data_IF_614481288006
#
_entry.id   IF_614481288006
#
_cell.length_a   1.000
_cell.length_b   1.000
_cell.length_c   1.000
_cell.angle_alpha   90.00
_cell.angle_beta   90.00
_cell.angle_gamma   90.00
#
_symmetry.space_group_name_H-M   'P 1'
#
loop_
_entity.id
_entity.type
_entity.pdbx_description
1 polymer ?
#
# COMPACT_ATOMS: atom_id res chain seq x y z
N UNK A 1 -32.07 -49.05 -2.92
CA UNK A 1 -31.85 -48.54 -4.02
C UNK A 1 -31.58 -47.24 -4.00
N UNK A 2 -30.67 -47.15 -5.17
CA UNK A 2 -29.64 -45.76 -5.38
C UNK A 2 -30.10 -44.55 -6.38
N UNK A 3 -29.58 -43.41 -5.89
CA UNK A 3 -30.22 -42.31 -6.90
C UNK A 3 -29.97 -42.49 -8.34
N UNK A 4 -30.94 -42.45 -8.81
CA UNK A 4 -30.79 -42.47 -10.89
C UNK A 4 -29.51 -41.52 -11.02
N UNK A 5 -29.20 -40.03 -10.51
CA UNK A 5 -28.42 -39.47 -10.97
C UNK A 5 -27.02 -40.43 -11.62
N UNK A 6 -26.23 -40.07 -12.67
CA UNK A 6 -24.90 -40.97 -13.16
C UNK A 6 -24.01 -40.77 -11.82
N UNK A 7 -23.04 -41.73 -11.25
CA UNK A 7 -22.08 -41.27 -10.20
C UNK A 7 -22.28 -41.10 -9.15
N UNK A 8 -23.63 -41.25 -8.61
CA UNK A 8 -24.55 -40.25 -7.34
C UNK A 8 -25.04 -41.81 -6.38
N UNK A 9 -23.57 -42.34 -5.63
CA UNK A 9 -23.84 -43.65 -4.62
C UNK A 9 -25.14 -43.38 -3.57
N UNK A 10 -25.39 -42.15 -3.39
CA UNK A 10 -26.42 -41.83 -2.33
C UNK A 10 -27.59 -42.74 -2.17
N UNK A 11 -28.31 -43.18 -1.18
CA UNK A 11 -29.51 -43.87 -1.24
C UNK A 11 -31.07 -42.69 -1.88
N UNK A 12 -31.56 -43.64 -2.28
CA UNK A 12 -32.93 -43.20 -2.59
C UNK A 12 -33.75 -42.45 -1.48
N UNK A 13 -33.99 -41.08 -1.56
CA UNK A 13 -35.17 -40.68 -0.05
C UNK A 13 -36.36 -40.10 -0.99
N UNK A 14 -36.69 -40.00 -1.66
CA UNK A 14 -37.85 -39.84 -2.98
C UNK A 14 -38.24 -40.69 -3.79
N UNK A 15 -39.34 -41.31 -3.31
CA UNK A 15 -39.08 -42.67 -4.21
C UNK A 15 -39.58 -42.48 -5.54
N UNK A 16 -40.87 -41.05 -5.81
CA UNK A 16 -41.27 -41.44 -7.25
C UNK A 16 -40.18 -40.95 -7.83
N UNK A 17 -39.63 -39.72 -7.62
CA UNK A 17 -38.66 -39.41 -8.46
C UNK A 17 -37.39 -40.13 -8.92
N UNK A 18 -37.11 -40.95 -8.06
CA UNK A 18 -35.90 -42.00 -7.84
C UNK A 18 -34.69 -41.52 -7.37
N UNK A 19 -34.52 -40.34 -6.66
CA UNK A 19 -33.32 -39.39 -6.31
C UNK A 19 -33.36 -39.08 -4.93
N UNK A 20 -31.81 -38.89 -4.50
CA UNK A 20 -31.26 -38.77 -3.14
C UNK A 20 -32.05 -37.46 -2.34
N UNK A 21 -31.81 -37.13 -1.03
CA UNK A 21 -32.16 -36.08 -0.94
C UNK A 21 -31.60 -34.60 -1.49
N UNK A 22 -30.08 -34.89 -1.74
CA UNK A 22 -29.14 -33.74 -2.38
C UNK A 22 -30.03 -33.34 -3.64
N UNK A 23 -30.37 -34.24 -4.32
CA UNK A 23 -30.65 -33.89 -5.64
C UNK A 23 -32.15 -33.77 -6.05
N UNK A 24 -32.96 -33.94 -4.97
CA UNK A 24 -33.81 -34.13 -4.92
C UNK A 24 -34.36 -31.93 -4.47
N UNK A 25 -33.71 -32.38 -3.40
CA UNK A 25 -33.37 -30.36 -3.42
C UNK A 25 -32.84 -29.64 -4.29
N UNK A 26 -31.68 -29.51 -5.00
CA UNK A 26 -31.16 -28.93 -6.08
C UNK A 26 -32.23 -28.91 -7.46
N UNK A 27 -33.06 -29.93 -7.69
CA UNK A 27 -33.41 -30.17 -8.77
C UNK A 27 -35.26 -29.34 -8.20
N UNK A 28 -35.35 -29.08 -7.11
CA UNK A 28 -36.83 -28.00 -6.81
C UNK A 28 -35.95 -26.65 -6.38
N UNK A 29 -34.83 -26.04 -6.81
CA UNK A 29 -34.50 -24.75 -6.46
C UNK A 29 -34.24 -24.63 -7.74
N UNK A 30 -33.59 -25.61 -8.61
CA UNK A 30 -32.35 -25.06 -9.74
C UNK A 30 -33.65 -25.52 -11.03
N UNK A 31 -34.47 -26.45 -11.40
CA UNK A 31 -34.98 -26.92 -12.24
C UNK A 31 -34.33 -27.82 -13.39
N UNK A 32 -33.17 -28.50 -12.19
CA UNK A 32 -32.10 -29.28 -12.68
C UNK A 32 -31.15 -30.34 -11.94
N UNK A 33 -31.01 -31.12 -11.86
CA UNK A 33 -29.84 -32.05 -11.15
C UNK A 33 -28.44 -31.89 -11.16
N UNK A 34 -28.21 -31.00 -12.12
CA UNK A 34 -26.68 -30.69 -12.63
C UNK A 34 -26.44 -29.59 -11.33
N UNK A 35 -24.91 -29.43 -11.03
CA UNK A 35 -24.63 -28.51 -10.97
C UNK A 35 -24.27 -26.99 -11.67
N UNK A 36 -24.87 -26.29 -11.19
CA UNK A 36 -24.72 -24.69 -12.11
C UNK A 36 -23.59 -24.47 -12.35
N UNK A 37 -22.71 -24.21 -12.82
CA UNK A 37 -21.53 -23.82 -13.15
C UNK A 37 -21.42 -22.60 -12.48
N UNK A 38 -20.82 -22.30 -11.44
CA UNK A 38 -20.62 -21.02 -10.99
C UNK A 38 -19.87 -19.84 -11.85
N UNK A 39 -20.80 -19.18 -12.17
CA UNK A 39 -21.09 -17.83 -13.10
C UNK A 39 -19.55 -16.85 -12.11
N UNK A 40 -18.29 -17.07 -12.70
CA UNK A 40 -17.37 -16.03 -12.15
C UNK A 40 -17.82 -14.59 -13.14
N UNK A 41 -18.04 -13.07 -11.90
CA UNK A 41 -18.26 -12.22 -12.69
C UNK A 41 -16.47 -11.74 -13.23
N UNK A 42 -16.97 -11.28 -14.12
CA UNK A 42 -15.56 -11.15 -15.38
C UNK A 42 -14.59 -10.43 -14.64
N UNK A 43 -15.28 -9.03 -13.90
CA UNK A 43 -14.84 -8.15 -13.14
C UNK A 43 -15.89 -7.38 -11.80
N UNK A 44 -15.07 -7.81 -10.83
CA UNK A 44 -15.52 -7.27 -9.27
C UNK A 44 -14.59 -6.19 -8.58
N UNK A 45 -15.15 -5.25 -7.95
CA UNK A 45 -14.58 -4.29 -7.10
C UNK A 45 -14.16 -4.73 -5.88
N UNK A 46 -13.13 -4.40 -4.81
CA UNK A 46 -13.14 -4.61 -3.90
C UNK A 46 -13.94 -3.65 -2.50
N UNK A 47 -13.97 -3.65 -1.25
CA UNK A 47 -14.33 -2.96 -0.38
C UNK A 47 -13.45 -1.54 -0.27
N UNK A 48 -12.08 -1.27 -1.19
CA UNK A 48 -11.38 -0.51 -1.48
C UNK A 48 -11.40 0.16 -2.35
N UNK A 49 -12.62 -0.10 -3.72
CA UNK A 49 -12.48 0.41 -4.80
C UNK A 49 -11.78 0.10 -5.76
N UNK A 50 -10.55 -0.60 -5.42
CA UNK A 50 -10.02 -1.57 -6.30
C UNK A 50 -10.35 -2.64 -7.21
N UNK A 51 -10.20 -2.20 -8.59
CA UNK A 51 -10.96 -3.68 -9.68
C UNK A 51 -10.11 -4.68 -9.89
N UNK A 52 -10.42 -5.92 -10.01
CA UNK A 52 -10.44 -7.31 -9.59
C UNK A 52 -10.69 -7.94 -11.25
N UNK A 53 -9.82 -8.48 -11.99
CA UNK A 53 -10.37 -9.14 -13.02
C UNK A 53 -10.08 -10.70 -12.80
N UNK A 54 -10.91 -11.62 -13.40
CA UNK A 54 -11.22 -13.09 -13.38
C UNK A 54 -10.14 -13.48 -14.16
N UNK A 55 -8.54 -13.81 -13.75
CA UNK A 55 -7.56 -14.40 -15.14
C UNK A 55 -7.30 -15.52 -14.38
N UNK A 56 -7.43 -16.98 -14.36
CA UNK A 56 -6.97 -18.23 -13.25
C UNK A 56 -5.94 -18.79 -13.76
N UNK A 57 -5.26 -18.10 -14.65
CA UNK A 57 -3.52 -18.28 -15.24
C UNK A 57 -3.21 -17.38 -14.72
N UNK A 58 -3.53 -16.51 -14.73
CA UNK A 58 -2.44 -15.14 -14.90
C UNK A 58 -1.09 -15.22 -13.52
N UNK A 59 -0.01 -14.94 -13.54
CA UNK A 59 0.64 -14.97 -12.45
C UNK A 59 1.05 -14.21 -11.26
N UNK A 60 0.22 -13.34 -11.48
CA UNK A 60 -0.24 -12.46 -9.97
C UNK A 60 -1.71 -12.59 -9.55
N UNK A 61 -1.97 -13.87 -9.78
CA UNK A 61 -3.66 -14.26 -9.30
C UNK A 61 -3.44 -14.36 -8.26
N UNK A 62 -4.39 -14.25 -7.30
CA UNK A 62 -4.93 -14.38 -6.04
C UNK A 62 -5.40 -16.30 -6.39
N UNK A 63 -5.79 -16.67 -4.43
CA UNK A 63 -6.18 -17.60 -4.57
C UNK A 63 -7.64 -18.21 -4.98
N UNK A 64 -8.18 -17.23 -5.23
CA UNK A 64 -9.72 -16.98 -5.95
C UNK A 64 -9.39 -17.37 -7.17
N UNK A 65 -8.56 -17.07 -8.05
CA UNK A 65 -8.14 -16.84 -9.40
C UNK A 65 -8.59 -15.49 -10.25
N UNK A 66 -8.26 -14.27 -9.60
CA UNK A 66 -8.73 -12.83 -9.96
C UNK A 66 -7.04 -12.24 -9.77
N UNK A 67 -7.07 -11.08 -9.92
CA UNK A 67 -5.92 -10.70 -10.30
C UNK A 67 -6.28 -9.02 -10.33
N UNK A 68 -5.84 -8.12 -9.12
CA UNK A 68 -5.86 -6.69 -9.42
C UNK A 68 -5.75 -6.13 -10.91
N UNK A 69 -6.40 -5.25 -11.00
CA UNK A 69 -6.11 -5.10 -12.68
C UNK A 69 -4.96 -4.27 -12.94
N UNK A 70 -4.57 -2.83 -12.26
CA UNK A 70 -4.24 -2.65 -12.35
C UNK A 70 -2.60 -2.95 -11.89
N UNK A 71 -2.45 -4.13 -11.52
CA UNK A 71 -1.30 -5.18 -11.74
C UNK A 71 -0.91 -5.59 -12.85
N UNK A 72 -2.02 -6.27 -13.42
CA UNK A 72 -2.01 -7.01 -14.71
C UNK A 72 -1.85 -6.08 -16.00
N UNK A 73 -2.55 -4.67 -15.54
CA UNK A 73 -1.86 -4.03 -16.63
C UNK A 73 -0.39 -3.76 -16.50
N UNK A 74 0.62 -3.68 -15.68
CA UNK A 74 1.50 -3.10 -15.21
C UNK A 74 2.28 -4.48 -15.31
N UNK A 75 1.82 -5.33 -15.57
CA UNK A 75 2.49 -6.52 -15.80
C UNK A 75 2.62 -7.20 -17.24
N UNK A 76 1.18 -6.78 -18.09
CA UNK A 76 1.22 -6.49 -19.50
C UNK A 76 2.47 -6.16 -20.22
N UNK A 77 2.95 -5.01 -19.57
CA UNK A 77 4.10 -3.61 -20.19
C UNK A 77 5.38 -4.45 -19.99
N UNK A 78 5.68 -4.81 -18.36
CA UNK A 78 6.86 -5.37 -17.97
C UNK A 78 7.30 -6.79 -18.13
N UNK A 79 6.19 -7.83 -18.30
CA UNK A 79 6.60 -8.84 -18.02
C UNK A 79 6.59 -9.26 -16.49
N UNK A 80 7.72 -10.58 -16.60
CA UNK A 80 8.00 -11.46 -15.37
C UNK A 80 9.19 -10.24 -14.62
N UNK A 81 9.63 -9.49 -15.06
CA UNK A 81 9.99 -8.59 -14.42
C UNK A 81 9.75 -7.32 -14.15
N UNK A 82 9.17 -7.29 -12.66
CA UNK A 82 8.71 -5.98 -12.25
C UNK A 82 9.73 -4.37 -12.44
N UNK A 83 10.76 -4.65 -12.53
CA UNK A 83 12.24 -3.81 -12.69
C UNK A 83 11.79 -2.95 -11.72
N UNK A 84 12.42 -1.51 -11.22
CA UNK A 84 12.73 -0.74 -10.46
C UNK A 84 11.62 0.39 -9.60
N UNK A 85 12.13 0.76 -8.66
CA UNK A 85 10.94 1.72 -8.41
C UNK A 85 11.16 3.13 -9.13
N UNK A 86 10.40 3.51 -10.05
CA UNK A 86 10.04 5.27 -10.16
C UNK A 86 11.06 6.06 -9.94
N UNK A 87 10.97 6.13 -8.62
CA UNK A 87 11.17 7.05 -7.94
C UNK A 87 12.46 7.18 -6.91
N UNK A 88 13.01 6.04 -6.70
CA UNK A 88 14.26 5.89 -6.35
C UNK A 88 14.96 5.02 -6.89
N UNK A 89 14.84 4.49 -7.80
CA UNK A 89 15.76 3.85 -8.63
C UNK A 89 16.10 1.97 -8.19
N UNK A 90 15.32 1.40 -7.03
CA UNK A 90 15.34 0.44 -6.07
C UNK A 90 15.04 -1.21 -6.92
N UNK A 91 15.65 -1.92 -7.26
CA UNK A 91 15.01 -3.42 -7.93
C UNK A 91 14.11 -3.82 -6.77
N UNK A 92 13.05 -4.04 -7.78
CA UNK A 92 11.65 -4.66 -6.89
C UNK A 92 11.22 -6.04 -7.88
N UNK A 93 10.80 -6.86 -6.64
CA UNK A 93 9.91 -7.93 -7.60
C UNK A 93 8.84 -7.61 -7.78
N UNK A 94 7.48 -8.68 -8.76
CA UNK A 94 6.47 -8.90 -7.96
C UNK A 94 6.04 -8.96 -6.79
N UNK A 95 6.61 -9.61 -6.26
CA UNK A 95 5.90 -10.02 -4.43
C UNK A 95 6.51 -8.68 -3.22
N UNK A 96 7.30 -8.12 -3.76
CA UNK A 96 7.33 -6.78 -2.74
C UNK A 96 7.17 -4.77 -3.83
N UNK A 97 7.04 -5.48 -5.04
CA UNK A 97 6.59 -4.44 -5.41
C UNK A 97 5.03 -3.69 -5.30
N UNK A 98 4.75 -2.27 -5.20
CA UNK A 98 3.88 -1.64 -5.58
C UNK A 98 3.40 -1.32 -6.47
N UNK A 99 2.05 -1.22 -6.85
CA UNK A 99 1.79 -0.96 -8.72
C UNK A 99 1.00 0.38 -7.79
N UNK A 100 1.30 1.70 -8.30
CA UNK A 100 0.60 3.12 -8.05
C UNK A 100 0.18 3.97 -8.89
N UNK A 101 -0.71 4.29 -8.23
CA UNK A 101 -1.73 5.45 -9.57
C UNK A 101 -1.07 6.72 -9.34
N UNK A 102 -0.29 7.29 -10.37
CA UNK A 102 -0.03 8.65 -10.27
C UNK A 102 -0.77 9.69 -9.83
N UNK A 103 -2.02 9.39 -10.29
CA UNK A 103 -3.40 10.87 -10.18
C UNK A 103 -4.16 10.36 -8.68
N UNK A 104 -3.73 9.40 -7.85
CA UNK A 104 -4.19 8.68 -6.54
C UNK A 104 -5.62 8.31 -6.58
N UNK A 105 -5.56 7.91 -8.23
CA UNK A 105 -7.41 7.46 -8.25
C UNK A 105 -7.55 6.06 -8.71
N UNK A 106 -7.71 4.93 -7.75
CA UNK A 106 -7.65 3.66 -7.84
C UNK A 106 -8.59 3.12 -9.09
N UNK A 107 -9.69 3.86 -9.91
CA UNK A 107 -10.15 3.52 -10.80
C UNK A 107 -9.30 4.11 -12.19
N UNK A 108 -8.59 4.59 -12.25
CA UNK A 108 -7.66 4.61 -13.50
C UNK A 108 -6.74 4.15 -13.67
N UNK A 109 -7.11 2.45 -14.33
CA UNK A 109 -5.99 1.50 -14.46
C UNK A 109 -5.26 2.06 -15.93
N UNK A 110 -5.33 3.38 -16.59
CA UNK A 110 -4.76 3.33 -17.74
C UNK A 110 -3.23 3.17 -17.07
N UNK A 111 -2.03 2.85 -18.40
CA UNK A 111 -1.04 2.00 -18.18
C UNK A 111 -0.26 3.54 -17.95
N UNK A 112 -0.14 4.81 -18.71
CA UNK A 112 0.36 5.99 -18.48
C UNK A 112 0.28 6.53 -17.08
N UNK A 113 -0.44 5.50 -16.35
CA UNK A 113 -1.16 6.13 -15.17
C UNK A 113 -0.67 5.45 -14.00
N UNK A 114 0.22 4.41 -14.21
CA UNK A 114 0.95 3.64 -13.56
C UNK A 114 2.25 3.22 -13.72
N UNK A 115 2.90 3.26 -12.14
CA UNK A 115 4.24 3.63 -12.24
C UNK A 115 3.98 1.95 -10.90
N UNK A 116 5.35 1.53 -11.05
CA UNK A 116 6.15 0.79 -9.73
C UNK A 116 6.59 1.44 -8.77
N UNK A 117 6.76 1.13 -7.03
CA UNK A 117 7.28 1.67 -6.34
C UNK A 117 7.24 0.43 -5.38
N UNK A 118 8.59 1.20 -4.84
CA UNK A 118 9.11 0.35 -3.61
C UNK A 118 8.10 0.83 -2.47
N UNK A 119 7.76 -0.40 -1.68
CA UNK A 119 7.39 -0.44 -0.21
C UNK A 119 7.44 1.40 0.43
N UNK A 120 8.37 1.86 0.70
CA UNK A 120 8.58 3.01 1.03
C UNK A 120 8.95 3.97 0.44
N UNK A 121 8.93 3.96 -0.68
CA UNK A 121 8.26 5.13 -1.87
C UNK A 121 6.77 5.61 -1.71
N UNK A 122 6.03 3.60 -2.10
CA UNK A 122 4.71 4.19 -1.88
C UNK A 122 4.05 4.51 -0.70
N UNK A 123 4.39 4.09 0.47
CA UNK A 123 4.30 5.12 1.97
C UNK A 123 4.80 6.31 1.70
N UNK A 124 5.70 7.15 1.39
CA UNK A 124 6.07 7.95 1.92
C UNK A 124 5.71 9.13 0.54
N UNK A 125 5.45 8.93 -0.79
CA UNK A 125 4.91 8.86 -1.68
C UNK A 125 4.72 10.98 -1.32
N UNK A 126 3.13 10.93 -0.64
CA UNK A 126 2.70 11.95 -0.22
C UNK A 126 2.79 12.32 1.08
N UNK A 127 4.38 12.62 1.75
CA UNK A 127 4.20 12.86 2.93
C UNK A 127 5.39 14.21 2.74
N UNK A 128 4.39 15.35 3.24
CA UNK A 128 5.04 17.13 3.17
C UNK A 128 5.40 17.08 4.70
N UNK A 129 6.26 17.94 4.52
CA UNK A 129 6.18 18.62 6.37
C UNK A 129 4.84 18.83 6.81
N UNK A 130 3.66 19.41 5.33
CA UNK A 130 2.56 20.02 6.74
C UNK A 130 1.74 18.89 6.98
N UNK A 131 1.92 17.23 6.18
CA UNK A 131 1.58 16.33 6.71
C UNK A 131 1.83 16.01 7.92
N UNK A 132 2.85 16.31 8.66
CA UNK A 132 3.25 16.18 10.39
C UNK A 132 3.28 17.39 11.16
N UNK A 133 1.98 18.48 10.99
CA UNK A 133 1.34 19.26 11.60
C UNK A 133 0.88 19.07 12.84
N UNK A 134 -0.18 17.86 12.51
CA UNK A 134 -1.00 17.30 13.43
C UNK A 134 -0.49 16.20 14.13
N UNK A 135 1.06 15.35 13.48
CA UNK A 135 1.13 13.81 13.92
C UNK A 135 2.48 14.20 15.63
N UNK A 136 2.99 15.41 15.34
CA UNK A 136 3.83 16.02 16.57
C UNK A 136 3.25 16.94 17.41
N UNK A 137 3.29 16.66 18.69
CA UNK A 137 2.96 17.07 19.77
C UNK A 137 3.80 18.76 19.96
N UNK A 138 4.62 19.06 18.84
CA UNK A 138 5.01 20.38 18.88
C UNK A 138 4.93 21.17 17.63
N UNK A 139 3.99 20.15 16.52
CA UNK A 139 3.70 20.97 15.47
C UNK A 139 5.14 20.95 14.31
N UNK A 140 4.82 21.71 13.67
CA UNK A 140 5.89 22.33 12.81
C UNK A 140 6.43 23.86 13.28
N UNK A 141 7.91 23.58 12.84
CA UNK A 141 8.94 24.85 13.62
C UNK A 141 8.94 25.69 12.44
N UNK A 142 8.80 27.20 12.33
CA UNK A 142 9.15 27.83 11.59
C UNK A 142 10.19 28.79 11.62
N UNK A 143 10.99 28.94 10.96
CA UNK A 143 11.75 30.26 10.85
C UNK A 143 12.16 30.41 9.31
N UNK A 144 12.04 32.31 9.20
CA UNK A 144 12.54 32.99 8.01
C UNK A 144 11.18 32.32 6.76
N UNK A 145 9.92 32.31 7.38
CA UNK A 145 8.98 31.91 6.40
C UNK A 145 8.87 30.35 5.91
N UNK A 146 9.96 29.32 6.02
CA UNK A 146 10.35 27.54 6.07
C UNK A 146 10.06 27.13 7.65
N UNK A 147 8.57 26.24 6.96
CA UNK A 147 7.70 25.15 7.87
C UNK A 147 8.80 23.91 7.95
N UNK A 148 8.88 23.20 8.66
CA UNK A 148 9.61 22.02 8.53
C UNK A 148 9.35 21.48 10.00
N UNK A 149 9.53 20.10 10.12
CA UNK A 149 9.43 19.09 11.53
C UNK A 149 11.04 19.61 12.07
N UNK A 150 10.77 19.30 13.37
CA UNK A 150 11.98 19.37 14.36
C UNK A 150 12.90 18.17 13.68
N UNK A 151 13.01 16.88 12.85
CA UNK A 151 14.03 16.40 12.12
C UNK A 151 14.69 16.82 10.65
N UNK A 152 13.55 17.40 9.98
CA UNK A 152 13.90 18.02 9.16
C UNK A 152 14.89 19.57 9.57
N UNK A 153 14.30 20.30 10.43
CA UNK A 153 15.09 21.75 10.99
C UNK A 153 16.86 20.84 11.37
N UNK A 154 17.00 19.67 11.99
CA UNK A 154 18.13 19.50 12.24
C UNK A 154 19.15 18.80 11.30
N UNK A 155 18.46 18.51 10.41
CA UNK A 155 19.47 18.34 8.97
C UNK A 155 19.89 19.62 8.50
N UNK A 156 19.21 21.01 8.49
CA UNK A 156 19.55 22.42 8.21
C UNK A 156 21.11 22.39 8.71
N UNK A 157 21.93 22.87 7.92
CA UNK A 157 23.60 23.10 8.16
C UNK A 157 23.67 23.97 8.97
N UNK A 158 22.53 25.41 9.45
CA UNK A 158 22.58 26.34 10.36
C UNK A 158 22.25 25.85 11.95
N UNK A 159 21.80 24.77 11.72
CA UNK A 159 20.97 23.76 13.30
C UNK A 159 22.04 23.39 14.07
N UNK A 160 22.53 23.59 15.38
CA UNK A 160 23.68 22.58 15.95
C UNK A 160 23.00 21.28 16.84
N UNK A 161 21.51 21.19 16.87
CA UNK A 161 20.60 20.51 17.86
C UNK A 161 20.06 19.59 17.09
N UNK A 162 19.89 18.05 17.70
CA UNK A 162 19.48 17.15 17.18
C UNK A 162 17.54 17.51 17.35
N UNK A 163 16.36 16.42 16.25
CA UNK A 163 15.31 16.89 16.39
C UNK A 163 14.51 16.31 17.84
N UNK A 164 15.30 15.86 18.20
CA UNK A 164 14.47 14.90 19.99
C UNK A 164 15.09 16.57 21.07
N UNK A 165 16.03 17.43 20.73
CA UNK A 165 16.50 18.61 21.56
C UNK A 165 15.45 19.22 21.15
N UNK A 166 15.52 19.89 20.02
CA UNK A 166 14.08 20.58 19.67
C UNK A 166 12.89 20.57 20.26
N UNK A 167 12.44 19.14 20.18
CA UNK A 167 11.01 18.90 20.53
C UNK A 167 10.60 18.90 21.51
N UNK A 168 12.16 18.80 22.74
CA UNK A 168 11.91 18.95 24.24
C UNK A 168 12.04 20.14 24.81
N UNK A 169 12.84 21.47 23.65
CA UNK A 169 12.84 22.51 23.91
C UNK A 169 11.28 23.05 24.20
N UNK A 170 10.56 22.84 22.64
CA UNK A 170 9.30 23.31 22.41
C UNK A 170 8.43 22.93 23.51
N UNK A 171 8.23 21.81 24.05
CA UNK A 171 7.66 21.45 24.89
C UNK A 171 7.75 22.26 26.46
N UNK A 172 8.94 22.41 26.69
CA UNK A 172 9.08 23.66 27.64
C UNK A 172 8.69 25.00 27.16
N UNK A 173 8.00 24.97 26.20
CA UNK A 173 7.80 26.40 25.78
C UNK A 173 8.56 27.66 25.61
N UNK A 174 9.59 26.88 24.88
CA UNK A 174 10.78 27.54 24.12
C UNK A 174 10.03 27.83 22.54
N UNK A 175 10.64 29.15 22.13
CA UNK A 175 10.06 29.79 21.25
C UNK A 175 11.04 28.90 19.82
N UNK A 176 10.35 29.21 18.68
CA UNK A 176 10.80 28.28 17.72
C UNK A 176 12.04 28.98 17.31
N UNK A 177 12.74 29.53 17.02
CA UNK A 177 13.99 30.51 16.96
C UNK A 177 15.27 29.97 18.27
N UNK A 178 14.48 30.34 19.55
CA UNK A 178 15.05 29.78 20.50
C UNK A 178 15.30 27.87 21.00
N UNK A 179 14.72 27.23 20.05
CA UNK A 179 14.32 25.98 20.16
C UNK A 179 15.54 25.45 18.90
N UNK A 180 15.68 26.05 17.67
CA UNK A 180 16.66 25.71 17.15
C UNK A 180 17.64 26.04 16.98
N UNK A 181 18.54 26.99 17.50
CA UNK A 181 19.32 27.84 17.30
C UNK A 181 20.29 28.51 18.96
N UNK A 182 19.99 27.74 19.91
CA UNK A 182 20.57 27.79 21.10
C UNK A 182 21.55 26.86 20.98
N UNK A 183 22.67 26.85 21.15
CA UNK A 183 23.47 25.55 21.39
C UNK A 183 23.28 24.45 22.32
N UNK A 184 23.87 23.10 22.39
CA UNK A 184 23.10 22.17 23.12
C UNK A 184 24.88 22.29 24.15
N UNK A 185 24.47 21.82 25.53
CA UNK A 185 25.59 22.24 26.77
C UNK A 185 26.06 20.93 26.45
N UNK A 186 25.41 19.45 26.28
CA UNK A 186 26.03 18.23 26.43
C UNK A 186 26.77 18.01 24.69
N UNK A 187 25.77 17.71 23.78
CA UNK A 187 25.80 17.42 22.09
C UNK A 187 27.03 18.74 21.61
N UNK A 188 28.37 18.23 21.70
CA UNK A 188 28.91 19.49 20.80
C UNK A 188 29.64 18.58 19.58
N UNK A 189 28.48 17.81 18.72
CA UNK A 189 29.23 17.21 17.53
C UNK A 189 28.80 17.90 16.50
N UNK A 190 28.31 18.36 16.13
CA UNK A 190 28.29 19.05 15.00
C UNK A 190 28.69 20.57 15.01
N UNK A 191 29.15 21.40 16.26
CA UNK A 191 29.36 22.01 16.35
C UNK A 191 30.76 22.52 16.20
N UNK A 192 31.63 21.25 16.83
CA UNK A 192 33.07 21.38 16.69
C UNK A 192 33.67 20.49 14.72
N UNK A 193 31.90 20.16 14.54
CA UNK A 193 32.36 19.83 12.80
C UNK A 193 32.82 21.31 11.78
N UNK A 194 31.61 22.15 12.20
CA UNK A 194 31.97 23.39 11.63
C UNK A 194 32.99 24.26 12.55
N UNK A 195 33.38 24.27 13.80
CA UNK A 195 34.57 25.12 13.67
C UNK A 195 35.84 24.45 13.31
N UNK A 196 35.65 23.04 13.06
CA UNK A 196 36.88 22.75 12.43
C UNK A 196 36.26 22.88 10.78
N UNK A 197 35.46 23.10 9.97
CA UNK A 197 35.56 24.01 8.95
C UNK A 197 35.57 25.32 8.62
N UNK A 198 35.55 26.16 9.74
CA UNK A 198 35.51 27.34 9.36
C UNK A 198 36.96 27.57 9.98
N UNK A 199 37.86 27.07 10.59
CA UNK A 199 39.33 27.22 10.76
C UNK A 199 40.12 26.07 9.75
N UNK A 200 39.74 25.51 8.83
CA UNK A 200 39.73 25.47 7.58
C UNK A 200 39.58 25.61 6.29
N UNK A 201 39.25 27.14 6.61
CA UNK A 201 38.91 28.15 5.46
C UNK A 201 39.92 29.71 5.62
#
# INVERSE_FOLDING_TARGET
>A
MICKIAGCGKPIRYKSQQVCQMHYFRNMRTGSYDLKAKSRQQRRENQKGYQLIWSPQHPLRDSQGYVYEHRAVMYRIKGDDCGSCALCGKPESWSTCHVDHIDENIKNNAAQNLRVLCRGCNVFRGRTPESYQNLCDVGLLEHEGKRDTAHGWSKDPRVSVNGSTIRRRKRKGWSDHKALFTPSRTYRGKAKARELERAAA
#
